data_IF_362970930338
#
_entry.id   IF_362970930338
#
_cell.length_a   1.000
_cell.length_b   1.000
_cell.length_c   1.000
_cell.angle_alpha   90.00
_cell.angle_beta   90.00
_cell.angle_gamma   90.00
#
_symmetry.space_group_name_H-M   'P 1'
#
loop_
_entity.id
_entity.type
_entity.pdbx_description
1 polymer ?
#
# COMPACT_ATOMS: atom_id res chain seq x y z
N UNK A 1 8.76 10.56 -14.88
CA UNK A 1 9.05 9.95 -13.37
C UNK A 1 7.02 9.39 -12.60
N UNK A 2 7.49 8.62 -12.53
CA UNK A 2 6.42 8.06 -12.44
C UNK A 2 5.67 8.25 -10.47
N UNK A 3 4.83 9.06 -10.13
CA UNK A 3 4.61 9.12 -8.79
C UNK A 3 4.47 7.50 -8.07
N UNK A 4 5.01 7.72 -6.97
CA UNK A 4 4.52 6.30 -6.05
C UNK A 4 4.11 6.38 -4.83
N UNK A 5 2.36 5.81 -4.85
CA UNK A 5 1.74 6.12 -3.73
C UNK A 5 1.60 4.39 -3.17
N UNK A 6 1.59 4.34 -1.53
CA UNK A 6 1.12 3.48 -1.16
C UNK A 6 -0.03 3.88 -0.09
N UNK A 7 -1.06 2.95 -0.97
CA UNK A 7 -2.63 3.20 0.07
C UNK A 7 -2.91 2.25 0.74
N UNK A 8 -3.15 2.16 2.31
CA UNK A 8 -3.44 1.23 3.14
C UNK A 8 -4.55 1.66 4.03
N UNK A 9 -5.28 0.49 4.49
CA UNK A 9 -6.13 0.30 5.79
C UNK A 9 -5.15 -0.13 6.98
N UNK A 10 -4.56 0.73 8.10
CA UNK A 10 -3.72 0.26 9.30
C UNK A 10 -4.23 0.11 10.74
N UNK A 11 -4.48 -0.73 11.37
CA UNK A 11 -4.86 -1.12 12.61
C UNK A 11 -3.85 -0.02 13.71
N UNK A 12 -4.61 0.57 15.02
CA UNK A 12 -4.20 1.59 15.98
C UNK A 12 -2.53 1.17 16.44
N UNK A 13 -2.38 -0.07 16.42
CA UNK A 13 -0.80 -0.91 16.52
C UNK A 13 -0.27 -1.25 15.21
N UNK A 14 -0.63 -0.98 14.61
CA UNK A 14 0.46 -0.81 12.79
C UNK A 14 0.44 -2.37 12.14
N UNK A 15 -0.76 -2.93 11.97
CA UNK A 15 -1.47 -3.91 11.05
C UNK A 15 -2.31 -3.58 10.13
N UNK A 16 -2.03 -4.61 8.85
CA UNK A 16 -2.98 -4.45 8.08
C UNK A 16 -4.09 -5.75 7.78
N UNK A 17 -3.58 -6.90 8.80
CA UNK A 17 -4.88 -8.02 8.49
C UNK A 17 -3.80 -8.96 9.47
N UNK A 18 -4.89 -9.85 10.26
CA UNK A 18 -4.58 -10.74 10.92
C UNK A 18 -3.96 -12.15 9.85
N UNK A 19 -3.44 -12.11 8.95
CA UNK A 19 -3.04 -13.01 7.99
C UNK A 19 -4.07 -14.01 7.39
N UNK A 20 -5.46 -13.09 7.24
CA UNK A 20 -6.46 -13.19 6.31
C UNK A 20 -7.59 -12.14 5.89
N UNK A 21 -7.38 -11.39 4.44
CA UNK A 21 -8.38 -10.37 4.13
C UNK A 21 -8.47 -8.99 5.04
N UNK A 22 -9.13 -8.00 4.36
CA UNK A 22 -8.87 -6.92 5.95
C UNK A 22 -10.24 -6.93 7.05
N UNK A 23 -9.39 -7.27 7.74
CA UNK A 23 -10.18 -7.08 9.15
C UNK A 23 -11.85 -6.67 10.14
N UNK A 24 -11.98 -5.22 9.22
CA UNK A 24 -12.64 -4.36 9.04
C UNK A 24 -13.71 -4.37 7.62
N UNK A 25 -14.84 -3.90 8.35
CA UNK A 25 -15.82 -3.64 6.87
C UNK A 25 -15.73 -2.30 7.30
N UNK A 26 -15.43 -1.31 6.28
CA UNK A 26 -15.24 -0.14 6.36
C UNK A 26 -15.69 0.71 4.62
N UNK A 27 -16.69 0.43 4.65
CA UNK A 27 -17.61 0.79 3.26
C UNK A 27 -16.94 2.36 2.84
N UNK A 28 -16.42 3.55 3.40
CA UNK A 28 -16.49 4.41 3.15
C UNK A 28 -14.88 4.51 2.41
N UNK A 29 -14.51 3.58 3.24
CA UNK A 29 -13.10 3.58 2.97
C UNK A 29 -12.61 3.07 2.04
N UNK A 30 -13.55 1.56 1.40
CA UNK A 30 -13.43 0.88 0.18
C UNK A 30 -13.93 1.61 -1.02
N UNK A 31 -14.65 3.18 -0.58
CA UNK A 31 -15.14 3.30 -1.60
C UNK A 31 -14.22 4.94 -2.08
N UNK A 32 -13.38 5.40 -0.88
CA UNK A 32 -11.93 5.82 -0.99
C UNK A 32 -11.06 5.34 -2.06
N UNK A 33 -10.72 3.92 -1.77
CA UNK A 33 -10.16 3.22 -2.76
C UNK A 33 -10.33 2.93 -3.61
N UNK A 34 -11.60 2.15 -4.29
CA UNK A 34 -11.99 2.44 -5.45
C UNK A 34 -12.10 4.14 -6.32
N UNK A 35 -12.11 4.99 -5.86
CA UNK A 35 -12.51 5.99 -6.68
C UNK A 35 -10.86 6.74 -6.45
N UNK A 36 -9.91 6.26 -5.61
CA UNK A 36 -8.38 6.59 -5.91
C UNK A 36 -7.75 5.73 -6.70
N UNK A 37 -8.18 4.32 -6.63
CA UNK A 37 -7.22 3.44 -7.74
C UNK A 37 -7.76 3.48 -9.20
N UNK A 38 -9.24 4.57 -10.02
CA UNK A 38 -9.42 4.79 -10.72
C UNK A 38 -8.48 5.22 -12.13
N UNK A 39 -8.84 4.09 -12.91
CA UNK A 39 -7.41 4.24 -13.86
C UNK A 39 -5.86 4.50 -13.70
N UNK A 40 -5.63 3.81 -12.59
CA UNK A 40 -3.78 3.82 -12.06
C UNK A 40 -3.41 2.39 -11.86
N UNK A 41 -2.68 2.32 -12.59
CA UNK A 41 -2.10 0.54 -12.48
C UNK A 41 -1.88 0.47 -10.54
N UNK A 42 -1.60 -1.28 -10.72
CA UNK A 42 -1.63 -1.38 -9.43
C UNK A 42 -0.20 -2.32 -8.81
N UNK A 43 0.49 -1.66 -8.19
CA UNK A 43 1.52 -2.85 -7.62
C UNK A 43 0.66 -3.59 -6.36
N UNK A 44 0.56 -5.11 -6.32
CA UNK A 44 0.48 -5.95 -5.41
C UNK A 44 0.67 -7.13 -5.43
N UNK A 45 1.14 -8.20 -4.27
CA UNK A 45 1.23 -9.37 -3.59
C UNK A 45 0.48 -10.50 -4.84
N UNK A 46 1.33 -10.99 -4.71
CA UNK A 46 0.04 -12.74 -5.29
C UNK A 46 -0.98 -13.40 -3.93
N UNK A 47 -0.41 -12.93 -2.44
CA UNK A 47 -1.58 -12.89 -1.80
C UNK A 47 -2.96 -12.39 -1.74
N UNK A 48 -2.50 -11.11 -2.04
CA UNK A 48 -3.56 -9.90 -1.84
C UNK A 48 -4.30 -9.60 -3.32
N UNK A 49 -3.60 -10.13 -4.41
CA UNK A 49 -4.61 -10.55 -5.91
C UNK A 49 -5.03 -11.32 -5.32
N UNK A 50 -5.14 -12.77 -5.32
CA UNK A 50 -5.77 -13.69 -4.94
C UNK A 50 -7.12 -13.52 -3.66
N UNK A 51 -6.83 -12.68 -2.71
CA UNK A 51 -8.00 -12.19 -2.00
C UNK A 51 -8.66 -10.66 -2.21
N UNK A 52 -8.54 -10.08 -3.62
CA UNK A 52 -8.72 -9.24 -4.14
C UNK A 52 -9.38 -10.42 -5.97
N UNK A 53 -9.97 -10.87 -5.77
CA UNK A 53 -10.58 -11.87 -7.16
C UNK A 53 -11.75 -11.07 -7.66
N UNK A 54 -11.58 -10.77 -9.03
CA UNK A 54 -12.72 -10.71 -9.41
C UNK A 54 -12.79 -8.22 -9.44
N UNK A 55 -12.06 -7.68 -8.65
CA UNK A 55 -11.95 -6.37 -8.69
C UNK A 55 -11.16 -5.92 -9.55
N UNK A 56 -10.21 -6.42 -10.46
CA UNK A 56 -9.35 -6.16 -11.23
C UNK A 56 -10.31 -5.97 -12.92
N UNK A 57 -11.28 -6.16 -13.18
CA UNK A 57 -12.12 -6.16 -14.05
C UNK A 57 -11.50 -4.87 -15.17
N UNK A 58 -11.92 -3.76 -14.57
CA UNK A 58 -11.03 -2.02 -15.30
C UNK A 58 -9.69 -1.65 -14.62
N UNK A 59 -8.73 -2.08 -13.85
CA UNK A 59 -7.45 -2.03 -13.60
C UNK A 59 -6.18 -3.35 -14.25
N UNK A 60 -5.44 -2.75 -14.42
CA UNK A 60 -4.05 -3.39 -14.29
C UNK A 60 -3.26 -3.74 -13.45
N UNK A 61 -3.09 -4.84 -12.47
CA UNK A 61 -2.84 -5.55 -11.53
C UNK A 61 -1.18 -5.98 -12.01
N UNK A 62 -0.15 -4.61 -11.55
CA UNK A 62 1.13 -5.72 -11.57
C UNK A 62 1.58 -6.22 -10.27
N UNK A 63 1.53 -7.96 -10.36
CA UNK A 63 1.82 -9.32 -9.24
C UNK A 63 3.16 -9.24 -8.97
N UNK A 64 3.84 -8.85 -7.76
CA UNK A 64 4.94 -8.86 -7.79
C UNK A 64 5.25 -10.21 -6.92
N UNK A 65 6.18 -10.78 -7.29
CA UNK A 65 6.50 -12.79 -7.33
C UNK A 65 7.85 -12.85 -7.47
N UNK A 66 8.41 -13.98 -7.04
CA UNK A 66 9.26 -14.58 -7.25
C UNK A 66 9.45 -15.82 -8.21
N UNK A 67 8.12 -16.16 -8.51
CA UNK A 67 7.80 -17.25 -9.60
C UNK A 67 8.04 -16.74 -11.61
N UNK A 68 9.17 -17.10 -11.55
CA UNK A 68 9.11 -16.83 -13.22
C UNK A 68 7.70 -17.49 -14.51
N UNK A 69 7.38 -18.70 -13.30
CA UNK A 69 5.92 -19.08 -13.92
C UNK A 69 4.91 -18.39 -14.06
N UNK A 70 4.95 -17.31 -13.31
CA UNK A 70 3.67 -16.75 -13.11
C UNK A 70 2.74 -16.01 -13.98
N UNK A 71 1.78 -16.05 -13.93
CA UNK A 71 0.84 -15.67 -14.82
C UNK A 71 -1.00 -14.79 -14.46
N UNK A 72 -0.75 -13.68 -14.67
CA UNK A 72 -2.06 -13.11 -14.21
C UNK A 72 -2.87 -12.36 -15.66
N UNK A 73 -4.06 -12.40 -15.30
CA UNK A 73 -4.90 -12.14 -16.74
C UNK A 73 -6.12 -11.85 -15.52
N UNK A 74 -6.41 -10.18 -15.99
CA UNK A 74 -6.01 -8.97 -16.43
C UNK A 74 -4.76 -8.77 -15.63
N UNK A 75 -3.35 -8.31 -16.49
CA UNK A 75 -2.17 -7.92 -15.51
C UNK A 75 -1.00 -8.54 -16.29
N UNK A 76 -0.30 -8.34 -15.27
CA UNK A 76 1.42 -8.75 -15.54
C UNK A 76 1.65 -9.46 -14.50
N UNK A 77 2.89 -10.72 -13.86
CA UNK A 77 4.05 -10.05 -12.83
C UNK A 77 5.04 -9.50 -13.17
N UNK A 78 5.52 -9.10 -12.03
CA UNK A 78 6.93 -8.59 -12.02
C UNK A 78 7.62 -8.70 -11.06
N UNK A 79 8.98 -8.40 -10.68
CA UNK A 79 9.97 -9.24 -10.13
C UNK A 79 10.43 -8.62 -8.65
N UNK A 80 10.16 -7.29 -8.86
CA UNK A 80 10.76 -5.69 -8.24
C UNK A 80 9.31 -4.90 -8.67
N UNK A 81 9.83 -3.52 -7.30
CA UNK A 81 9.18 -2.65 -7.69
C UNK A 81 9.92 -1.36 -9.02
N UNK A 82 10.92 -1.91 -8.94
CA UNK A 82 11.61 -1.01 -9.88
C UNK A 82 10.98 -1.50 -10.98
N UNK A 83 10.94 -2.93 -11.47
CA UNK A 83 10.16 -3.51 -12.76
C UNK A 83 9.43 -2.58 -12.63
N UNK A 84 8.24 -2.45 -12.10
CA UNK A 84 6.57 -2.12 -12.15
C UNK A 84 6.92 -0.67 -12.49
N UNK A 85 7.94 0.28 -11.67
CA UNK A 85 8.26 1.31 -12.17
C UNK A 85 8.02 1.53 -13.80
N UNK A 86 9.36 1.22 -14.05
CA UNK A 86 9.80 0.91 -15.34
C UNK A 86 8.44 0.79 -16.72
N UNK A 87 7.81 -0.06 -15.84
CA UNK A 87 6.60 -0.78 -16.94
C UNK A 87 5.92 0.49 -17.06
N UNK A 88 5.08 0.83 -15.74
CA UNK A 88 4.53 2.28 -15.46
C UNK A 88 4.70 3.41 -16.58
N UNK A 89 6.19 3.71 -16.42
CA UNK A 89 6.72 4.53 -17.09
C UNK A 89 7.54 4.49 -18.46
N UNK A 90 6.74 3.37 -19.23
CA UNK A 90 6.72 3.00 -20.49
C UNK A 90 5.33 2.99 -20.78
N UNK A 91 4.23 2.73 -19.80
CA UNK A 91 2.85 3.19 -20.35
C UNK A 91 2.37 4.52 -19.94
N UNK A 92 2.89 5.38 -20.19
CA UNK A 92 2.73 6.71 -19.58
C UNK A 92 1.95 6.94 -18.28
N UNK A 93 2.00 5.94 -17.45
CA UNK A 93 1.15 5.99 -16.42
C UNK A 93 1.59 7.14 -15.22
N UNK A 94 0.44 8.29 -14.90
CA UNK A 94 1.19 9.19 -13.97
C UNK A 94 2.08 8.79 -12.46
N UNK A 95 0.55 7.91 -11.83
CA UNK A 95 1.16 7.14 -10.41
C UNK A 95 1.03 5.70 -10.43
N UNK A 96 1.69 4.78 -10.04
CA UNK A 96 1.44 3.68 -9.59
C UNK A 96 1.49 3.78 -7.92
N UNK A 97 0.02 2.77 -8.06
CA UNK A 97 -0.39 2.25 -6.77
C UNK A 97 -0.41 1.51 -5.79
N UNK A 98 0.49 1.07 -4.76
CA UNK A 98 0.44 -0.09 -3.78
C UNK A 98 0.17 -0.39 -3.42
N UNK A 99 -0.75 -1.28 -3.39
CA UNK A 99 -1.97 -1.66 -2.45
C UNK A 99 -1.68 -3.07 -1.60
N UNK A 100 -0.54 -3.58 -1.49
CA UNK A 100 -0.03 -3.99 -0.71
C UNK A 100 0.44 -5.53 -0.94
N UNK A 101 0.45 -6.81 -0.06
CA UNK A 101 0.50 -6.64 1.49
C UNK A 101 1.75 -6.10 1.50
N UNK A 102 1.85 -6.35 2.82
CA UNK A 102 2.78 -6.05 4.04
C UNK A 102 4.37 -6.30 3.55
N UNK A 103 4.87 -7.32 2.63
CA UNK A 103 6.17 -7.24 2.16
C UNK A 103 6.38 -6.35 0.91
N UNK A 104 5.26 -6.11 0.41
CA UNK A 104 5.49 -5.18 -0.82
C UNK A 104 5.08 -3.64 -0.59
N UNK A 105 4.72 -3.60 0.67
CA UNK A 105 4.56 -2.28 0.92
C UNK A 105 5.97 -2.07 1.81
N UNK A 106 6.77 -2.74 2.36
CA UNK A 106 8.24 -2.71 3.03
C UNK A 106 8.95 -2.48 1.41
N UNK A 107 9.15 -3.57 0.51
CA UNK A 107 10.01 -3.08 -0.43
C UNK A 107 9.68 -1.48 -1.40
N UNK A 108 8.27 -0.98 -1.23
CA UNK A 108 8.27 0.02 -2.32
C UNK A 108 7.86 1.65 -1.28
N UNK A 109 8.09 1.27 0.23
CA UNK A 109 8.24 1.92 1.24
C UNK A 109 9.97 3.61 0.53
N UNK A 110 10.81 2.57 0.02
CA UNK A 110 11.72 3.74 0.08
C UNK A 110 11.65 4.46 -1.26
N UNK A 111 10.42 3.89 -2.12
CA UNK A 111 10.16 4.33 -3.43
C UNK A 111 8.79 5.37 -3.22
N UNK A 112 8.62 5.66 -2.39
CA UNK A 112 6.67 6.46 -2.03
C UNK A 112 7.31 7.27 -2.14
N UNK A 113 6.70 8.58 -2.76
CA UNK A 113 6.25 9.77 -2.65
C UNK A 113 5.36 9.98 -1.79
N UNK A 114 4.03 9.63 -1.52
CA UNK A 114 3.02 9.45 -1.07
C UNK A 114 2.24 8.33 0.00
N UNK A 115 1.63 8.75 0.76
CA UNK A 115 1.26 7.22 1.99
C UNK A 115 -0.56 8.25 1.94
N UNK A 116 -1.16 7.11 1.44
CA UNK A 116 -2.76 7.44 1.68
C UNK A 116 -3.09 6.42 2.53
N UNK A 117 -3.43 6.51 4.25
CA UNK A 117 -3.17 5.80 4.55
C UNK A 117 -4.35 6.00 5.82
N UNK A 118 -5.80 5.26 6.38
CA UNK A 118 -6.79 4.69 6.55
C UNK A 118 -6.53 4.74 7.96
N UNK A 119 -6.07 5.00 9.19
CA UNK A 119 -5.69 4.94 10.24
C UNK A 119 -7.33 4.25 11.16
N UNK A 120 -7.46 3.02 11.28
CA UNK A 120 -8.57 2.58 11.75
C UNK A 120 -8.54 2.45 13.83
N UNK A 121 -9.03 2.92 14.11
CA UNK A 121 -9.67 2.91 15.73
C UNK A 121 -9.50 1.07 16.04
N UNK A 122 -8.79 0.17 16.03
CA UNK A 122 -8.84 -0.88 16.65
C UNK A 122 -7.27 -1.15 16.51
N UNK A 123 -7.36 -2.21 18.04
CA UNK A 123 -6.20 -2.88 18.10
C UNK A 123 -6.61 -4.28 17.45
N UNK A 124 -5.22 -4.79 16.67
CA UNK A 124 -5.33 -5.89 16.46
C UNK A 124 -4.04 -6.85 17.67
N UNK A 125 -3.46 -7.02 17.83
CA UNK A 125 -2.87 -7.56 18.67
C UNK A 125 -1.37 -8.17 18.48
N UNK A 126 -1.75 -8.72 16.91
CA UNK A 126 -0.55 -8.85 15.86
C UNK A 126 -1.15 -9.29 14.88
N UNK A 127 -0.57 -9.44 13.72
CA UNK A 127 -0.25 -9.38 12.62
C UNK A 127 0.40 -9.01 11.33
N UNK A 128 0.28 -8.99 9.99
CA UNK A 128 1.06 -8.40 8.87
C UNK A 128 1.31 -7.17 9.20
N UNK A 129 2.77 -6.43 9.32
CA UNK A 129 2.28 -5.04 10.15
C UNK A 129 2.79 -3.76 8.39
N UNK A 130 1.86 -2.87 8.70
CA UNK A 130 2.56 -1.93 7.78
C UNK A 130 4.31 -1.40 7.64
N UNK A 131 4.76 -0.22 7.27
CA UNK A 131 6.08 0.10 7.44
C UNK A 131 6.17 1.54 8.61
N UNK A 132 6.66 1.50 9.23
CA UNK A 132 6.61 2.71 10.25
C UNK A 132 6.72 3.50 9.52
N UNK A 133 5.69 4.92 9.76
CA UNK A 133 5.48 5.89 9.28
C UNK A 133 6.54 7.05 10.21
N UNK A 134 7.61 7.51 9.43
CA UNK A 134 8.42 8.51 10.19
C UNK A 134 7.93 9.84 10.10
N UNK A 135 7.52 10.34 11.49
CA UNK A 135 7.41 11.84 10.93
C UNK A 135 8.59 12.93 10.36
N UNK A 136 9.15 12.93 10.87
CA UNK A 136 10.61 12.82 10.05
C UNK A 136 10.79 13.14 8.14
N UNK A 137 10.14 12.22 7.99
CA UNK A 137 10.03 11.86 6.32
C UNK A 137 9.09 12.07 5.66
N UNK A 138 7.96 12.31 6.69
CA UNK A 138 6.76 12.13 6.10
C UNK A 138 5.97 13.32 6.78
N UNK A 139 5.21 14.38 5.94
CA UNK A 139 4.39 15.59 6.35
C UNK A 139 3.29 15.23 5.66
N UNK A 140 1.55 15.16 7.18
CA UNK A 140 0.34 15.34 6.95
C UNK A 140 -0.09 16.59 5.60
N UNK A 141 -0.79 15.91 4.56
CA UNK A 141 -1.33 17.50 3.74
C UNK A 141 -2.80 17.05 3.45
N UNK A 142 -3.65 16.27 3.67
CA UNK A 142 -4.86 15.85 4.19
C UNK A 142 -5.37 15.02 5.02
N UNK A 143 -6.23 15.35 5.71
CA UNK A 143 -7.36 14.65 6.47
C UNK A 143 -8.50 14.51 6.45
N UNK A 144 -9.13 13.52 6.20
CA UNK A 144 -10.57 12.92 6.39
C UNK A 144 -11.08 11.91 7.55
N UNK A 145 -12.10 12.61 8.47
CA UNK A 145 -11.96 11.73 9.81
C UNK A 145 -13.64 11.08 9.65
N UNK A 146 -13.97 9.86 9.63
CA UNK A 146 -14.74 9.15 10.15
C UNK A 146 -15.19 8.52 11.71
N UNK A 147 -16.27 9.31 11.84
CA UNK A 147 -16.38 9.07 13.26
C UNK A 147 -17.42 7.49 13.43
N UNK A 148 -18.14 7.18 14.62
CA UNK A 148 -18.52 5.98 14.35
C UNK A 148 -20.33 5.97 14.17
N UNK A 149 -20.87 5.62 13.07
CA UNK A 149 -22.27 5.75 12.66
C UNK A 149 -22.79 4.23 12.42
N UNK A 150 -24.27 4.66 11.58
CA UNK A 150 -24.65 3.32 11.20
C UNK A 150 -24.00 2.49 10.09
N UNK A 151 -23.33 3.01 9.30
CA UNK A 151 -22.42 2.33 8.41
C UNK A 151 -20.97 2.13 9.05
N UNK A 152 -20.49 2.40 10.23
CA UNK A 152 -19.46 2.55 11.07
C UNK A 152 -19.16 2.05 11.97
N UNK A 153 -19.46 0.68 12.65
CA UNK A 153 -18.87 0.39 13.91
C UNK A 153 -17.69 0.63 14.90
N UNK A 154 -16.43 1.00 13.51
CA UNK A 154 -15.11 1.79 14.05
C UNK A 154 -15.07 3.03 13.63
N UNK A 155 -14.13 3.57 14.48
CA UNK A 155 -14.25 5.20 13.80
C UNK A 155 -12.78 5.27 12.91
N UNK A 156 -12.36 5.67 12.15
CA UNK A 156 -11.42 5.79 11.00
C UNK A 156 -10.46 7.34 10.60
N UNK A 157 -10.06 7.35 10.45
CA UNK A 157 -9.49 8.99 9.66
C UNK A 157 -8.27 8.13 8.33
N UNK A 158 -8.61 9.30 7.42
CA UNK A 158 -7.67 8.95 6.36
C UNK A 158 -6.73 10.05 6.11
N UNK A 159 -5.92 9.64 5.91
CA UNK A 159 -4.52 10.95 6.49
C UNK A 159 -3.88 10.86 4.71
N UNK A 160 -3.81 11.70 4.29
CA UNK A 160 -2.74 11.86 2.98
C UNK A 160 -1.27 12.02 3.02
N UNK A 161 -0.33 11.91 3.18
CA UNK A 161 1.17 12.16 3.79
C UNK A 161 1.82 12.46 2.22
N UNK A 162 2.51 13.20 2.69
CA UNK A 162 4.03 13.57 1.19
C UNK A 162 5.38 13.85 2.23
N UNK A 163 6.30 13.04 1.33
CA UNK A 163 7.43 13.19 1.65
C UNK A 163 8.08 13.96 1.76
N UNK A 164 8.98 14.27 2.35
CA UNK A 164 9.60 16.04 2.87
C UNK A 164 10.98 15.59 3.13
N UNK A 165 11.38 14.51 2.91
CA UNK A 165 13.15 14.37 3.16
C UNK A 165 13.06 12.96 2.70
N UNK A 166 14.01 12.33 2.06
CA UNK A 166 14.57 10.86 2.11
C UNK A 166 15.04 10.86 3.74
N UNK A 167 14.86 9.28 3.51
CA UNK A 167 15.13 8.55 4.68
C UNK A 167 16.48 8.86 5.28
N UNK A 168 16.85 8.67 6.73
CA UNK A 168 17.85 8.55 6.94
C UNK A 168 18.36 7.39 6.93
N UNK A 169 19.18 7.27 6.15
CA UNK A 169 19.75 6.07 5.42
C UNK A 169 19.76 4.79 6.44
N UNK A 170 19.34 3.58 5.77
CA UNK A 170 19.30 2.22 5.85
C UNK A 170 20.57 1.55 5.60
N UNK A 171 21.34 2.01 6.97
CA UNK A 171 22.78 1.91 7.12
C UNK A 171 22.83 0.99 8.12
N UNK A 172 22.93 -0.41 7.40
CA UNK A 172 23.42 -1.79 8.24
C UNK A 172 24.65 -1.06 8.17
N UNK A 173 25.13 -0.83 9.42
CA UNK A 173 26.97 -0.84 9.62
C UNK A 173 26.85 -2.71 9.88
N UNK A 174 27.65 -3.11 8.55
CA UNK A 174 28.60 -4.17 9.02
C UNK A 174 29.61 -3.61 9.82
N UNK A 175 29.38 -4.42 11.26
CA UNK A 175 30.51 -4.33 12.19
C UNK A 175 31.89 -5.10 11.55
N UNK A 176 32.48 -4.26 11.38
CA UNK A 176 34.38 -4.58 10.96
C UNK A 176 34.24 -5.05 12.39
N UNK A 177 34.61 -6.39 12.87
CA UNK A 177 35.42 -7.02 13.59
C UNK A 177 36.23 -8.02 13.26
N UNK A 178 37.79 -6.36 13.56
CA UNK A 178 39.28 -7.40 13.61
C UNK A 178 39.53 -8.40 14.53
#
# INVERSE_FOLDING_TARGET
MVEVTLIAAVSADGFISCGRGIPWDLPEDKKHFRAYAEKKWLLLGRVTHSEMSGWFRDHQPLVMTRDAGCKVTPGQCVASVEEALHLAESADQPELLVCGGSQIYAEAMPFADKLVITHVDRILGAGLPFPKIHRQSWEPVSRIIHGTDALHDISFEIITWRRVAALPGAGWTVGEAA
#
